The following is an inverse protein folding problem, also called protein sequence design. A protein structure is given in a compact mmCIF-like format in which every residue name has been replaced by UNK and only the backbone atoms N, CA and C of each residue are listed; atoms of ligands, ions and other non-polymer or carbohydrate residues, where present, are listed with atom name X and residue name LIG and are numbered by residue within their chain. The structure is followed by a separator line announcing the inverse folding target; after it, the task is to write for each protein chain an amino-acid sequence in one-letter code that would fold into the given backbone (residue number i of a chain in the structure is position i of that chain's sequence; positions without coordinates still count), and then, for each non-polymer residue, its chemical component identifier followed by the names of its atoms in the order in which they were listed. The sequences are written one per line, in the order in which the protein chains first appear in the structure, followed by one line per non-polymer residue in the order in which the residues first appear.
data_IF_194618151920
#
_entry.id   IF_194618151920
#
_cell.length_a   1.000
_cell.length_b   1.000
_cell.length_c   1.000
_cell.angle_alpha   90.00
_cell.angle_beta   90.00
_cell.angle_gamma   90.00
#
_symmetry.space_group_name_H-M   'P 1'
#
loop_
_entity.id
_entity.type
_entity.pdbx_description
1 polymer ?
#
# COMPACT_ATOMS: atom_id res chain seq x y z
N UNK A 1 -12.25 3.89 8.59
CA UNK A 1 -11.58 2.90 7.93
C UNK A 1 -10.59 3.06 6.44
N UNK A 2 -9.49 2.89 6.36
CA UNK A 2 -9.02 3.00 5.62
C UNK A 2 -8.75 2.20 4.17
N UNK A 3 -9.53 1.11 4.33
CA UNK A 3 -9.79 -0.34 3.30
C UNK A 3 -10.87 -0.22 2.87
N UNK A 4 -11.79 1.29 2.67
CA UNK A 4 -12.93 1.14 2.34
C UNK A 4 -12.95 1.32 0.41
N UNK A 5 -12.29 1.45 -0.16
CA UNK A 5 -12.57 1.17 -1.78
C UNK A 5 -11.81 -0.09 -2.17
N UNK A 6 -12.80 -0.68 -3.61
CA UNK A 6 -12.06 -2.14 -3.96
C UNK A 6 -10.81 -1.67 -3.87
N UNK A 7 -10.18 -1.11 -4.62
CA UNK A 7 -9.06 -0.63 -5.10
C UNK A 7 -8.17 -0.78 -4.26
N UNK A 8 -8.14 0.07 -2.45
CA UNK A 8 -6.72 -0.16 -1.68
C UNK A 8 -7.26 -1.81 -0.85
N UNK A 9 -8.44 -2.01 -1.00
CA UNK A 9 -8.64 -3.68 -0.79
C UNK A 9 -7.57 -4.47 -1.19
N UNK A 10 -7.84 -4.48 -2.68
CA UNK A 10 -6.75 -5.09 -3.51
C UNK A 10 -5.00 -4.90 -3.35
N UNK A 11 -4.61 -3.36 -3.36
CA UNK A 11 -3.14 -3.09 -2.96
C UNK A 11 -3.31 -3.77 -2.07
N UNK A 12 -3.77 -3.77 -0.84
CA UNK A 12 -3.42 -4.65 0.48
C UNK A 12 -3.31 -6.05 0.70
N UNK A 13 -4.34 -6.87 -0.42
CA UNK A 13 -4.06 -8.04 -0.48
C UNK A 13 -2.68 -8.32 -1.11
N UNK A 14 -2.25 -7.56 -2.13
CA UNK A 14 -1.43 -7.59 -3.25
C UNK A 14 0.00 -7.42 -2.00
N UNK A 15 0.08 -6.59 -1.14
CA UNK A 15 0.55 -6.08 -0.42
C UNK A 15 1.37 -7.02 0.43
N UNK A 16 0.08 -7.37 1.33
CA UNK A 16 0.50 -8.58 2.47
C UNK A 16 1.27 -10.07 1.90
N UNK A 17 0.63 -10.56 1.05
CA UNK A 17 1.06 -11.44 -0.04
C UNK A 17 2.56 -11.00 -0.43
N UNK A 18 2.81 -9.81 -0.93
CA UNK A 18 3.99 -9.56 -1.57
C UNK A 18 5.29 -9.58 -0.13
N UNK A 19 4.47 -8.93 0.80
CA UNK A 19 5.64 -8.68 1.61
C UNK A 19 6.03 -10.01 2.90
N UNK A 20 4.90 -11.45 2.66
CA UNK A 20 4.85 -12.32 3.50
C UNK A 20 5.93 -13.30 2.21
N UNK A 21 5.61 -13.87 0.93
CA UNK A 21 7.00 -14.17 0.22
C UNK A 21 8.14 -13.27 0.31
N UNK A 22 8.49 -12.19 0.36
CA UNK A 22 9.51 -11.32 0.56
C UNK A 22 10.44 -11.52 1.72
N UNK A 23 9.59 -11.82 2.81
CA UNK A 23 9.98 -12.09 4.41
C UNK A 23 10.51 -13.71 4.36
N UNK A 24 10.17 -14.23 3.81
CA UNK A 24 10.04 -16.07 4.02
C UNK A 24 11.24 -16.06 2.92
N UNK A 25 11.37 -15.78 2.14
CA UNK A 25 12.55 -15.39 1.13
C UNK A 25 13.81 -14.83 1.33
N UNK A 26 13.60 -13.66 2.23
CA UNK A 26 14.86 -12.99 2.71
C UNK A 26 15.42 -13.75 4.32
N UNK A 27 14.46 -14.57 4.70
CA UNK A 27 14.86 -14.81 6.20
C UNK A 27 15.42 -16.55 5.67
N UNK A 28 15.17 -17.38 4.81
CA UNK A 28 15.65 -19.07 4.59
C UNK A 28 16.54 -18.73 3.35
N UNK A 29 17.43 -20.06 4.11
CA UNK A 29 18.69 -20.85 3.34
C UNK A 29 18.47 -21.20 2.21
N UNK A 30 17.50 -21.42 1.08
CA UNK A 30 17.34 -21.88 -0.15
C UNK A 30 17.09 -20.98 -1.43
N UNK A 31 17.93 -20.03 -1.52
CA UNK A 31 18.16 -18.91 -2.53
C UNK A 31 18.99 -20.18 -4.05
N UNK A 32 19.98 -20.84 -3.22
CA UNK A 32 20.78 -21.98 -4.14
C UNK A 32 20.79 -23.18 -3.11
N UNK A 33 20.35 -24.10 -3.90
CA UNK A 33 20.21 -25.84 -3.69
C UNK A 33 21.04 -26.68 -4.38
N UNK A 34 21.39 -27.57 -3.43
CA UNK A 34 21.87 -28.62 -4.57
C UNK A 34 20.61 -29.70 -5.03
N UNK A 35 20.79 -29.92 -6.52
CA UNK A 35 20.00 -31.25 -7.20
C UNK A 35 19.88 -32.50 -6.81
N UNK A 36 20.71 -32.37 -5.84
CA UNK A 36 20.58 -34.15 -4.73
C UNK A 36 21.05 -35.10 -5.45
N UNK A 37 21.48 -35.11 -7.07
CA UNK A 37 22.59 -35.99 -7.68
C UNK A 37 23.22 -36.34 -6.92
N UNK A 38 24.18 -35.54 -6.14
CA UNK A 38 25.50 -35.91 -5.58
C UNK A 38 25.15 -37.27 -4.21
N UNK A 39 25.92 -38.03 -3.59
CA UNK A 39 25.86 -38.42 -3.11
C UNK A 39 26.43 -38.07 -1.41
N UNK A 40 27.43 -37.20 -1.42
CA UNK A 40 28.44 -36.26 -0.89
C UNK A 40 28.51 -34.75 -1.33
N UNK A 41 27.21 -34.37 -1.57
CA UNK A 41 27.37 -32.75 -2.02
C UNK A 41 28.29 -31.81 -1.23
N UNK A 42 29.38 -31.06 -1.58
CA UNK A 42 30.37 -30.05 -0.09
C UNK A 42 29.43 -28.73 0.16
N UNK A 43 28.83 -28.77 -0.90
CA UNK A 43 27.85 -27.53 -0.81
C UNK A 43 26.35 -28.17 -0.74
N UNK A 44 25.73 -27.58 0.11
CA UNK A 44 24.22 -28.23 0.37
C UNK A 44 22.87 -27.36 -0.14
N UNK A 45 23.10 -25.91 0.77
CA UNK A 45 22.28 -24.69 0.11
C UNK A 45 22.59 -23.64 1.08
N UNK A 46 22.25 -22.40 0.12
CA UNK A 46 22.62 -20.79 0.86
C UNK A 46 21.20 -20.05 0.55
N UNK A 47 20.88 -19.14 1.58
CA UNK A 47 19.95 -17.97 1.49
C UNK A 47 21.05 -16.67 1.61
N UNK A 48 20.45 -15.64 1.51
CA UNK A 48 21.32 -14.33 1.67
C UNK A 48 21.98 -14.84 3.47
N UNK A 49 21.99 -15.23 4.21
CA UNK A 49 22.65 -14.97 5.58
C UNK A 49 22.92 -16.22 6.01
N UNK A 50 23.03 -16.98 5.42
CA UNK A 50 23.04 -18.78 5.97
C UNK A 50 23.60 -19.71 4.99
N UNK A 51 24.71 -20.21 5.07
CA UNK A 51 24.92 -21.37 3.99
C UNK A 51 25.29 -22.36 5.12
N UNK A 52 25.17 -23.64 4.24
CA UNK A 52 25.24 -25.20 4.69
C UNK A 52 25.95 -26.00 3.60
N UNK A 53 27.03 -26.36 4.22
CA UNK A 53 28.34 -27.23 3.80
C UNK A 53 28.33 -28.67 4.52
N UNK A 54 28.86 -29.66 3.70
CA UNK A 54 28.92 -30.44 4.21
C UNK A 54 30.78 -31.19 4.22
N UNK A 55 31.33 -31.17 4.71
CA UNK A 55 33.03 -31.75 4.81
C UNK A 55 33.53 -30.62 3.84
N UNK A 56 33.01 -29.78 3.17
CA UNK A 56 33.96 -28.45 2.53
C UNK A 56 34.87 -28.26 3.16
N UNK A 57 36.61 -28.09 2.51
CA UNK A 57 37.50 -27.48 2.74
C UNK A 57 38.05 -27.25 1.20
N UNK A 58 38.37 -25.72 1.41
CA UNK A 58 39.00 -25.03 0.37
C UNK A 58 40.34 -25.81 -0.73
N UNK A 59 40.05 -25.64 -2.08
CA UNK A 59 41.38 -26.16 -2.94
C UNK A 59 41.90 -24.97 -2.96
N UNK A 60 41.73 -23.94 -2.61
CA UNK A 60 43.39 -22.74 -3.21
C UNK A 60 43.78 -22.57 -2.09
N UNK A 61 43.12 -22.74 -0.99
CA UNK A 61 44.01 -22.91 0.61
C UNK A 61 43.79 -23.84 1.38
N UNK A 62 44.94 -24.87 1.88
CA UNK A 62 44.80 -25.78 2.69
C UNK A 62 44.60 -25.60 4.18
N UNK A 63 43.86 -24.92 4.22
CA UNK A 63 43.63 -25.34 6.04
C UNK A 63 43.42 -26.66 6.48
N UNK A 64 43.08 -26.97 7.49
CA UNK A 64 43.20 -28.40 8.27
C UNK A 64 41.44 -28.63 8.78
N UNK A 65 41.20 -27.16 8.30
CA UNK A 65 39.41 -26.81 8.63
C UNK A 65 38.51 -27.31 7.99
N UNK A 66 37.33 -28.19 8.44
CA UNK A 66 36.30 -28.25 7.39
C UNK A 66 35.06 -27.88 7.83
N UNK A 67 34.30 -27.50 6.97
CA UNK A 67 33.50 -26.67 7.14
C UNK A 67 31.78 -27.83 7.08
N UNK A 68 31.44 -28.15 8.27
CA UNK A 68 30.16 -29.16 8.08
C UNK A 68 28.89 -28.55 8.98
N UNK A 69 27.45 -28.02 8.82
CA UNK A 69 26.99 -28.17 9.37
C UNK A 69 26.22 -26.40 8.32
N UNK A 70 25.00 -25.31 8.75
CA UNK A 70 24.80 -24.69 9.08
C UNK A 70 25.52 -23.54 9.46
N UNK A 71 25.71 -22.72 9.09
CA UNK A 71 26.21 -21.35 10.11
C UNK A 71 26.21 -19.76 9.27
N UNK A 72 25.70 -19.08 9.73
CA UNK A 72 25.63 -17.34 9.63
C UNK A 72 26.83 -17.10 8.51
N UNK A 73 26.17 -16.67 7.38
CA UNK A 73 27.31 -16.06 6.18
C UNK A 73 28.81 -15.42 7.04
N UNK A 74 28.48 -14.91 8.34
CA UNK A 74 29.71 -13.70 9.05
C UNK A 74 29.95 -14.24 10.18
N UNK A 75 30.20 -15.51 10.43
CA UNK A 75 30.34 -16.06 11.11
C UNK A 75 32.24 -16.06 11.07
N UNK A 76 33.36 -16.34 12.33
CA UNK A 76 34.26 -15.73 12.40
C UNK A 76 35.19 -16.96 11.95
N UNK A 77 34.41 -18.52 11.81
CA UNK A 77 35.34 -18.90 10.69
C UNK A 77 34.55 -19.04 9.90
N UNK A 78 34.07 -18.60 8.93
CA UNK A 78 33.79 -18.11 7.16
C UNK A 78 34.83 -16.68 6.81
N UNK A 79 35.46 -16.18 7.89
CA UNK A 79 36.53 -15.08 7.39
C UNK A 79 38.01 -15.66 6.71
N UNK A 80 38.03 -16.76 6.98
CA UNK A 80 38.68 -17.85 6.56
C UNK A 80 38.94 -17.57 4.70
N UNK A 81 37.42 -17.97 4.59
CA UNK A 81 37.06 -17.91 2.87
C UNK A 81 36.04 -17.18 2.53
N UNK A 82 36.34 -15.52 3.18
CA UNK A 82 35.48 -14.63 2.75
C UNK A 82 35.03 -13.92 1.67
N UNK A 83 36.43 -13.80 0.63
CA UNK A 83 36.68 -13.52 -0.44
C UNK A 83 35.71 -14.21 -1.73
N UNK A 84 35.58 -15.72 -1.18
CA UNK A 84 34.88 -17.00 -1.98
C UNK A 84 33.71 -16.83 -2.09
N UNK A 85 33.15 -16.97 -0.35
CA UNK A 85 31.74 -16.86 0.04
C UNK A 85 30.77 -15.69 -0.37
N UNK A 86 31.50 -14.62 -0.25
CA UNK A 86 30.99 -13.17 -0.47
C UNK A 86 31.51 -12.70 -1.70
N UNK A 87 31.29 -13.18 -2.94
CA UNK A 87 31.87 -12.33 -4.07
C UNK A 87 31.18 -10.82 -3.98
N UNK A 88 31.56 -9.88 -4.74
CA UNK A 88 30.82 -8.12 -4.82
C UNK A 88 29.63 -8.46 -5.05
N UNK A 89 29.29 -9.57 -6.15
CA UNK A 89 27.95 -9.49 -6.59
C UNK A 89 27.05 -9.74 -5.61
N UNK A 90 27.30 -11.08 -4.42
CA UNK A 90 26.43 -11.31 -3.81
C UNK A 90 26.22 -10.49 -2.26
N UNK A 91 27.15 -9.48 -2.09
CA UNK A 91 27.48 -8.25 -1.42
C UNK A 91 26.23 -7.34 -2.12
N UNK A 92 26.20 -6.77 -3.03
CA UNK A 92 25.20 -6.18 -4.20
C UNK A 92 23.52 -7.01 -3.75
N UNK A 93 23.80 -8.26 -4.03
CA UNK A 93 22.17 -8.87 -3.68
C UNK A 93 21.88 -8.43 -2.21
N UNK A 94 22.60 -8.41 -1.13
CA UNK A 94 22.37 -8.76 0.11
C UNK A 94 22.01 -7.23 0.62
N UNK A 95 22.67 -6.30 -0.16
CA UNK A 95 22.51 -4.57 0.06
C UNK A 95 21.03 -4.56 -0.75
N UNK A 96 20.84 -4.74 -1.72
CA UNK A 96 19.86 -4.46 -2.43
C UNK A 96 18.47 -4.96 -1.83
N UNK A 97 18.73 -6.59 -1.73
CA UNK A 97 17.45 -7.54 -1.01
C UNK A 97 16.95 -6.74 0.71
N UNK A 98 18.47 -6.09 1.27
CA UNK A 98 18.06 -5.28 2.62
C UNK A 98 17.40 -4.37 2.65
N UNK A 99 17.77 -3.19 1.46
CA UNK A 99 16.85 -2.29 1.27
C UNK A 99 15.72 -2.11 0.89
N UNK A 100 14.77 -3.31 0.34
CA UNK A 100 13.91 -3.94 0.12
C UNK A 100 12.98 -4.49 1.23
N UNK A 101 14.03 -5.50 2.15
CA UNK A 101 13.36 -5.27 3.59
C UNK A 101 13.33 -4.34 3.98
N UNK A 102 13.75 -3.58 4.43
CA UNK A 102 13.82 -1.96 5.13
C UNK A 102 12.69 -1.56 5.10
N UNK A 103 12.10 -1.04 3.52
CA UNK A 103 11.42 -0.24 2.56
C UNK A 103 9.74 -0.81 2.93
N UNK A 104 9.71 -2.43 2.89
CA UNK A 104 8.91 -3.24 3.72
C UNK A 104 8.49 -3.03 5.13
N UNK A 105 9.29 -3.24 6.06
CA UNK A 105 9.15 -2.60 6.81
C UNK A 105 8.77 -1.21 7.28
N UNK A 106 9.27 -0.20 6.79
CA UNK A 106 8.82 0.70 6.98
C UNK A 106 7.60 0.91 6.46
N UNK A 107 6.85 -0.02 5.51
CA UNK A 107 5.52 -0.19 5.14
C UNK A 107 4.68 -0.12 5.67
N UNK A 108 5.01 -1.24 6.70
CA UNK A 108 4.12 -2.27 7.57
C UNK A 108 3.44 -1.40 8.36
N UNK A 109 3.95 -0.35 9.51
CA UNK A 109 3.51 0.47 10.79
C UNK A 109 2.59 2.02 9.93
N UNK A 110 2.78 1.70 8.59
CA UNK A 110 2.27 2.49 8.00
C UNK A 110 1.01 2.56 7.41
N UNK A 111 1.13 1.24 7.03
CA UNK A 111 -0.23 0.50 6.53
C UNK A 111 -1.02 0.48 7.61
N UNK A 112 -0.34 -0.36 8.65
CA UNK A 112 -1.30 -0.39 10.30
C UNK A 112 -2.35 0.90 10.58
N UNK A 113 -1.70 1.92 10.32
CA UNK A 113 -2.04 3.56 10.27
C UNK A 113 -3.08 3.99 9.79
N UNK A 114 -3.18 3.23 8.50
CA UNK A 114 -3.91 3.53 7.08
C UNK A 114 -5.01 2.66 7.89
N UNK A 115 -5.19 1.48 8.05
CA UNK A 115 -6.19 1.18 8.35
C UNK A 115 -7.44 1.67 9.08
N UNK A 116 -7.01 1.75 10.49
CA UNK A 116 -7.22 2.57 11.65
C UNK A 116 -7.67 4.11 11.16
N UNK A 117 -6.83 4.58 10.41
CA UNK A 117 -7.50 6.00 9.98
C UNK A 117 -8.85 6.60 9.30
N UNK A 118 -9.34 7.68 9.43
CA UNK A 118 -10.89 7.54 8.08
C UNK A 118 -10.11 8.34 7.20
N UNK A 119 -10.83 8.20 5.97
CA UNK A 119 -10.78 8.58 4.89
C UNK A 119 -10.75 10.05 4.91
N UNK A 120 -11.39 10.80 5.78
CA UNK A 120 -11.88 12.45 6.05
C UNK A 120 -10.78 12.77 6.70
N UNK A 121 -9.84 12.26 7.29
CA UNK A 121 -8.90 12.73 7.89
C UNK A 121 -7.90 13.02 7.21
N UNK A 122 -7.34 14.28 7.14
CA UNK A 122 -5.96 14.90 6.16
C UNK A 122 -4.68 13.87 5.73
N UNK A 123 -4.70 12.93 7.23
CA UNK A 123 -3.56 12.41 6.95
C UNK A 123 -3.59 11.15 5.68
N UNK A 124 -5.00 10.94 5.37
CA UNK A 124 -5.02 9.64 4.58
C UNK A 124 -4.32 9.74 3.69
N UNK A 125 -4.44 10.79 2.69
CA UNK A 125 -3.83 10.81 0.99
C UNK A 125 -2.56 10.90 1.44
N UNK A 126 -1.50 11.21 2.42
CA UNK A 126 -0.55 11.51 3.04
C UNK A 126 0.53 9.83 2.94
N UNK A 127 -0.57 9.18 4.05
CA UNK A 127 -0.41 7.58 4.03
C UNK A 127 -0.48 6.71 2.97
N UNK A 128 -1.61 7.19 1.93
CA UNK A 128 -1.39 6.11 0.99
C UNK A 128 -0.40 6.31 -0.03
N UNK A 129 0.33 7.44 -0.28
CA UNK A 129 1.46 8.40 -0.60
C UNK A 129 2.46 7.46 -0.46
N UNK A 130 2.82 7.24 1.11
CA UNK A 130 3.99 7.13 1.66
C UNK A 130 4.01 5.56 0.83
N UNK A 131 2.98 4.81 1.70
CA UNK A 131 2.93 3.65 1.63
C UNK A 131 2.84 3.02 0.19
N UNK A 132 2.44 3.59 -0.98
CA UNK A 132 2.90 3.29 -2.48
C UNK A 132 4.35 3.75 -2.35
N UNK A 133 5.12 4.64 -2.38
CA UNK A 133 6.33 5.12 -2.71
C UNK A 133 7.25 3.88 -1.84
N UNK A 134 7.17 3.89 -0.40
CA UNK A 134 7.92 2.31 0.02
C UNK A 134 7.70 1.78 -0.86
N UNK A 135 6.85 0.72 -1.12
CA UNK A 135 6.64 -0.42 -2.21
C UNK A 135 7.14 -0.36 -3.44
N UNK A 136 6.96 1.02 -4.23
CA UNK A 136 7.31 1.58 -5.23
C UNK A 136 9.37 1.08 -5.16
N UNK A 137 10.05 1.63 -4.11
CA UNK A 137 11.41 1.52 -4.18
C UNK A 137 11.53 0.59 -3.38
N UNK A 138 10.56 -0.11 -2.73
CA UNK A 138 11.21 -0.96 -2.42
C UNK A 138 11.11 -2.65 -3.59
N UNK A 139 10.34 -2.73 -4.60
CA UNK A 139 10.20 -3.28 -5.56
C UNK A 139 11.25 -3.11 -6.62
N UNK A 140 11.58 -1.60 -6.52
CA UNK A 140 13.30 -1.62 -7.73
C UNK A 140 14.33 -2.12 -7.08
N UNK A 141 14.40 -1.90 -5.75
CA UNK A 141 15.19 -2.46 -4.80
C UNK A 141 15.77 -4.06 -4.62
N UNK A 142 14.11 -4.49 -4.65
CA UNK A 142 14.05 -6.27 -4.76
C UNK A 142 14.30 -6.55 -6.28
N UNK A 143 13.59 -5.87 -6.83
CA UNK A 143 14.12 -6.42 -8.83
C UNK A 143 15.49 -6.30 -8.94
N UNK A 144 16.50 -5.43 -8.17
CA UNK A 144 17.97 -5.62 -8.64
C UNK A 144 18.47 -6.44 -8.20
N UNK A 145 18.40 -6.96 -7.04
CA UNK A 145 18.74 -7.98 -6.01
C UNK A 145 18.30 -8.97 -6.71
N UNK A 146 17.13 -9.89 -7.10
CA UNK A 146 16.89 -10.69 -7.74
C UNK A 146 17.33 -11.07 -9.44
N UNK A 147 17.49 -9.64 -10.07
CA UNK A 147 18.25 -9.68 -11.39
C UNK A 147 19.85 -10.16 -11.34
N UNK A 148 20.40 -9.35 -10.22
CA UNK A 148 22.03 -9.73 -9.59
C UNK A 148 21.96 -11.48 -9.11
N UNK A 149 21.07 -11.84 -8.56
CA UNK A 149 21.04 -13.33 -8.37
C UNK A 149 20.82 -13.92 -9.33
N UNK A 150 19.85 -13.81 -9.92
CA UNK A 150 19.55 -14.51 -11.52
C UNK A 150 20.14 -14.32 -12.46
N UNK A 151 21.15 -13.86 -12.32
CA UNK A 151 22.44 -13.55 -13.76
C UNK A 151 23.98 -14.24 -13.01
N UNK A 152 23.92 -14.06 -11.83
CA UNK A 152 25.16 -14.45 -11.29
C UNK A 152 24.97 -15.76 -9.99
N UNK A 153 24.23 -16.14 -9.52
CA UNK A 153 23.56 -17.11 -8.31
C UNK A 153 24.36 -18.69 -9.21
N UNK A 154 23.94 -19.02 -10.30
CA UNK A 154 24.50 -20.00 -10.90
C UNK A 154 25.42 -19.54 -12.26
N UNK A 155 26.81 -19.20 -11.48
CA UNK A 155 27.77 -19.07 -11.89
C UNK A 155 28.77 -19.80 -11.38
N UNK A 156 29.10 -20.61 -12.53
CA UNK A 156 30.21 -21.58 -13.24
C UNK A 156 30.93 -21.75 -12.07
N UNK A 157 31.63 -20.48 -11.67
CA UNK A 157 33.06 -20.29 -11.01
C UNK A 157 32.56 -19.18 -9.46
N UNK A 158 31.58 -19.12 -9.06
CA UNK A 158 30.99 -19.55 -7.68
C UNK A 158 31.04 -20.61 -6.50
N UNK A 159 29.80 -21.48 -6.76
CA UNK A 159 29.56 -22.27 -5.56
C UNK A 159 30.32 -23.99 -6.14
N UNK A 160 30.68 -24.55 -5.12
CA UNK A 160 31.52 -26.23 -5.23
C UNK A 160 30.14 -26.86 -6.21
N UNK A 161 30.63 -27.34 -7.18
CA UNK A 161 29.43 -28.29 -7.51
C UNK A 161 28.56 -27.81 -8.51
N UNK A 162 28.65 -26.85 -9.19
CA UNK A 162 27.87 -25.81 -10.17
C UNK A 162 26.81 -26.40 -11.21
N UNK A 163 27.64 -27.57 -11.69
CA UNK A 163 26.79 -28.36 -12.47
C UNK A 163 25.53 -29.40 -11.45
N UNK A 164 25.55 -29.16 -10.09
CA UNK A 164 24.65 -29.75 -9.44
C UNK A 164 24.31 -28.71 -8.34
N UNK A 165 23.84 -27.20 -8.51
CA UNK A 165 23.22 -26.38 -8.04
C UNK A 165 22.13 -25.77 -8.67
N UNK A 166 20.65 -25.65 -8.06
CA UNK A 166 19.63 -25.47 -8.53
C UNK A 166 19.13 -23.66 -7.95
N UNK A 167 18.69 -23.08 -8.74
CA UNK A 167 17.90 -22.15 -8.19
C UNK A 167 16.72 -22.46 -7.41
N UNK A 168 16.85 -22.06 -6.10
CA UNK A 168 16.24 -22.44 -4.97
C UNK A 168 14.39 -22.40 -4.60
N UNK A 169 13.85 -22.88 -3.90
CA UNK A 169 12.20 -22.39 -3.67
C UNK A 169 12.22 -20.80 -3.51
N UNK A 170 12.94 -20.23 -2.31
CA UNK A 170 13.30 -19.08 -1.97
C UNK A 170 13.49 -18.33 -2.84
N UNK A 171 14.36 -18.21 -3.73
CA UNK A 171 14.50 -17.42 -4.84
C UNK A 171 13.69 -17.33 -5.76
N UNK A 172 12.56 -18.53 -6.16
CA UNK A 172 11.86 -17.66 -6.24
C UNK A 172 10.45 -17.02 -5.37
N UNK A 173 10.23 -17.07 -4.13
CA UNK A 173 9.50 -16.31 -3.21
C UNK A 173 10.05 -14.81 -3.52
N UNK A 174 11.10 -14.73 -3.71
CA UNK A 174 12.11 -13.23 -3.27
C UNK A 174 11.94 -12.71 -5.00
N UNK A 175 11.71 -13.93 -6.08
CA UNK A 175 11.04 -12.91 -7.23
C UNK A 175 9.58 -12.30 -7.54
N UNK A 176 8.70 -13.31 -6.93
CA UNK A 176 7.33 -13.12 -7.29
C UNK A 176 7.06 -11.77 -5.85
N UNK A 177 7.61 -12.01 -4.80
CA UNK A 177 7.60 -10.96 -3.56
C UNK A 177 7.59 -9.39 -4.11
N UNK A 178 9.04 -9.52 -4.56
CA UNK A 178 9.90 -8.25 -4.94
C UNK A 178 9.10 -7.14 -6.13
N UNK A 179 8.57 -8.43 -7.04
CA UNK A 179 7.90 -7.59 -8.43
C UNK A 179 6.38 -7.58 -8.23
N UNK A 180 5.51 -8.35 -7.13
CA UNK A 180 4.55 -8.01 -6.45
C UNK A 180 4.31 -6.45 -5.47
N UNK A 181 5.45 -6.28 -5.31
CA UNK A 181 5.62 -4.90 -4.22
C UNK A 181 4.86 -3.23 -5.52
N UNK A 182 5.67 -3.81 -6.63
CA UNK A 182 5.10 -2.34 -7.65
C UNK A 182 3.83 -2.60 -8.05
N UNK A 183 3.15 -3.37 -8.72
CA UNK A 183 1.34 -2.83 -8.78
C UNK A 183 1.06 -2.16 -7.62
N UNK A 184 1.10 -2.84 -6.61
CA UNK A 184 0.49 -2.31 -5.05
C UNK A 184 0.79 -1.09 -4.56
N UNK A 185 1.86 -1.03 -4.55
CA UNK A 185 2.40 0.20 -4.24
C UNK A 185 2.10 1.81 -5.51
N UNK A 186 1.66 1.06 -7.12
CA UNK A 186 1.33 1.78 -8.24
C UNK A 186 -0.49 1.84 -7.30
N UNK A 187 -0.88 1.41 -7.07
CA UNK A 187 -2.36 1.13 -6.89
C UNK A 187 -2.51 2.21 -5.41
N UNK A 188 -1.49 2.10 -4.42
CA UNK A 188 -1.64 3.02 -3.34
C UNK A 188 -1.77 4.67 -3.81
N UNK A 189 -0.55 4.88 -5.19
CA UNK A 189 -0.27 6.09 -5.37
C UNK A 189 -1.80 6.67 -6.66
N UNK A 190 -2.21 5.71 -7.22
CA UNK A 190 -3.34 5.79 -7.91
C UNK A 190 -4.68 6.47 -7.17
N UNK A 191 -4.88 5.87 -5.82
CA UNK A 191 -5.90 5.81 -4.92
C UNK A 191 -5.38 7.73 -4.44
N UNK A 192 -4.14 7.38 -3.72
CA UNK A 192 -3.62 8.77 -3.44
C UNK A 192 -4.22 9.97 -4.07
N UNK A 193 -3.82 9.87 -5.26
CA UNK A 193 -3.70 11.00 -6.54
C UNK A 193 -5.09 11.16 -6.95
N UNK A 194 -6.55 9.91 -6.95
CA UNK A 194 -7.97 10.20 -6.81
C UNK A 194 -8.43 11.03 -5.91
N UNK A 195 -7.85 10.76 -4.80
CA UNK A 195 -8.84 11.34 -3.61
C UNK A 195 -8.05 12.45 -2.91
N UNK A 196 -6.70 13.16 -3.84
CA UNK A 196 -6.38 14.42 -3.69
C UNK A 196 -6.93 14.99 -5.08
N UNK A 197 -7.05 14.62 -6.15
CA UNK A 197 -8.29 15.56 -6.53
C UNK A 197 -9.44 15.80 -6.95
N UNK A 198 -10.62 14.72 -5.75
CA UNK A 198 -11.72 15.04 -5.24
C UNK A 198 -11.90 16.06 -4.11
N UNK A 199 -10.75 15.76 -3.05
CA UNK A 199 -10.58 17.29 -2.40
C UNK A 199 -10.08 18.41 -2.76
N UNK A 200 -9.41 18.44 -3.61
CA UNK A 200 -9.36 20.10 -4.47
C UNK A 200 -10.59 20.43 -5.04
N UNK A 201 -11.35 19.87 -6.44
CA UNK A 201 -12.74 19.97 -6.53
C UNK A 201 -13.60 20.08 -5.79
N UNK A 202 -13.40 19.57 -4.52
CA UNK A 202 -14.31 19.77 -3.71
C UNK A 202 -14.90 21.23 -3.21
N UNK A 203 -13.41 21.43 -3.06
CA UNK A 203 -12.54 22.74 -2.43
C UNK A 203 -13.12 24.41 -3.28
N UNK A 204 -12.70 23.82 -4.58
CA UNK A 204 -13.02 24.90 -5.38
C UNK A 204 -14.41 24.78 -5.46
N UNK A 205 -15.81 24.21 -5.65
CA UNK A 205 -16.34 23.94 -5.87
C UNK A 205 -17.06 24.91 -4.64
N UNK A 206 -16.66 24.94 -3.67
CA UNK A 206 -17.28 25.47 -2.21
C UNK A 206 -16.69 26.93 -2.24
N UNK A 207 -15.79 27.08 -3.00
CA UNK A 207 -15.17 28.89 -3.29
C UNK A 207 -16.33 29.51 -4.49
N UNK A 208 -16.55 28.38 -5.50
CA UNK A 208 -17.33 28.43 -6.40
C UNK A 208 -18.98 29.35 -5.68
N UNK A 209 -19.24 28.64 -4.89
CA UNK A 209 -21.06 28.48 -4.08
C UNK A 209 -21.04 29.73 -3.77
N UNK A 210 -19.63 29.75 -2.53
CA UNK A 210 -19.21 31.04 -1.42
C UNK A 210 -19.55 32.12 -2.52
N UNK A 211 -18.45 32.43 -3.41
CA UNK A 211 -18.43 33.21 -4.06
C UNK A 211 -19.92 34.27 -4.65
N UNK A 212 -20.64 32.81 -5.33
CA UNK A 212 -21.78 33.19 -5.63
C UNK A 212 -23.06 33.64 -4.31
N UNK A 213 -23.17 33.25 -3.42
CA UNK A 213 -23.97 33.61 -2.29
C UNK A 213 -23.83 35.07 -2.18
N UNK A 214 -22.23 35.24 -1.82
CA UNK A 214 -21.84 36.65 -1.23
C UNK A 214 -22.15 37.60 -2.41
N UNK A 215 -22.11 36.87 -4.04
CA UNK A 215 -22.89 37.84 -5.04
C UNK A 215 -23.93 38.34 -5.10
N UNK A 216 -24.63 37.04 -4.58
CA UNK A 216 -26.52 37.40 -4.47
C UNK A 216 -26.76 38.45 -3.49
N UNK A 217 -26.28 38.21 -2.43
CA UNK A 217 -26.76 38.67 -1.18
C UNK A 217 -26.27 40.21 -0.93
N UNK A 218 -25.25 40.48 -1.63
CA UNK A 218 -24.34 42.05 -2.14
C UNK A 218 -25.27 42.86 -3.13
N UNK A 219 -26.17 42.11 -3.92
CA UNK A 219 -27.23 42.44 -5.24
C UNK A 219 -28.58 42.83 -4.24
N UNK A 220 -28.75 41.59 -3.56
CA UNK A 220 -30.23 41.85 -2.42
C UNK A 220 -30.43 43.43 -1.42
N UNK A 221 -28.90 43.15 -0.83
CA UNK A 221 -28.54 44.62 0.16
C UNK A 221 -28.68 45.90 -0.95
N UNK A 222 -28.01 45.66 -1.99
CA UNK A 222 -28.37 46.76 -2.71
C UNK A 222 -29.63 47.50 -3.49
N UNK A 223 -30.33 46.13 -3.71
CA UNK A 223 -32.07 46.48 -4.13
C UNK A 223 -32.92 47.30 -2.46
N UNK A 224 -32.56 46.21 -1.56
CA UNK A 224 -33.26 47.28 -0.39
C UNK A 224 -33.10 48.33 -0.29
N UNK A 225 -31.74 48.76 -0.32
CA UNK A 225 -31.33 49.95 0.29
C UNK A 225 -31.53 50.80 -0.88
N UNK A 226 -32.11 50.76 -2.52
CA UNK A 226 -32.73 51.75 -3.59
C UNK A 226 -34.20 51.83 -3.40
N UNK A 227 -34.84 51.20 -2.19
CA UNK A 227 -36.32 51.77 -2.63
C UNK A 227 -36.19 52.75 -1.85
N UNK A 228 -36.89 53.91 -2.57
CA UNK A 228 -37.19 55.52 -2.13
C UNK A 228 -38.86 55.32 -0.84
N UNK A 229 -38.64 55.59 0.22
CA UNK A 229 -40.18 55.86 0.61
C UNK A 229 -41.18 56.33 -0.18
N UNK A 230 -41.96 55.59 -1.06
CA UNK A 230 -43.26 55.73 -1.45
C UNK A 230 -44.04 56.85 -0.61
N UNK A 231 -44.92 57.96 -1.16
CA UNK A 231 -45.77 58.44 -0.37
C UNK A 231 -47.09 57.62 -0.38
N UNK A 232 -47.12 57.90 0.67
CA UNK A 232 -48.85 56.53 0.73
C UNK A 232 -49.93 57.39 1.15
N UNK A 233 -49.93 56.99 -0.39
CA UNK A 233 -51.45 58.06 -1.00
C UNK A 233 -52.42 56.64 -0.47
N UNK A 234 -53.17 57.08 0.69
CA UNK A 234 -54.60 56.57 1.42
C UNK A 234 -55.44 56.86 0.27
N UNK A 235 -55.86 56.68 -0.71
CA UNK A 235 -57.30 57.41 -1.26
C UNK A 235 -58.07 55.99 0.16
N UNK A 236 -59.40 56.72 0.79
CA UNK A 236 -60.26 56.47 1.77
C UNK A 236 -60.79 55.45 0.88
N UNK A 237 -61.27 54.27 1.07
CA UNK A 237 -61.79 53.07 0.28
C UNK A 237 -63.70 53.23 0.98
N UNK A 238 -64.48 53.18 -0.54
CA UNK A 238 -65.68 53.74 -0.30
C UNK A 238 -66.33 52.20 0.48
N UNK A 239 -67.54 52.85 1.60
CA UNK A 239 -67.79 51.57 2.45
C UNK A 239 -68.85 50.34 2.24
N UNK A 240 -68.25 49.56 1.83
CA UNK A 240 -68.59 48.34 1.25
C UNK A 240 -69.79 47.74 2.71
N UNK A 241 -71.05 47.39 2.39
CA UNK A 241 -71.87 46.72 3.00
C UNK A 241 -71.70 45.49 3.86
N UNK A 242 -71.99 45.28 5.28
CA UNK A 242 -71.78 44.14 5.78
C UNK A 242 -72.66 43.30 5.64
N UNK A 243 -72.28 41.90 5.09
CA UNK A 243 -73.29 40.96 5.37
C UNK A 243 -72.97 39.79 6.50
N UNK A 244 -74.06 39.41 6.62
CA UNK A 244 -74.49 38.63 7.80
C UNK A 244 -73.41 37.31 8.03
N UNK A 245 -73.34 37.03 8.74
CA UNK A 245 -72.20 36.10 9.48
C UNK A 245 -73.29 34.38 9.48
N UNK A 246 -73.46 33.11 9.28
CA UNK A 246 -73.78 31.84 9.10
C UNK A 246 -74.29 31.40 10.72
N UNK A 247 -75.08 30.73 10.46
CA UNK A 247 -75.47 30.27 11.69
C UNK A 247 -74.83 28.63 12.13
N UNK A 248 -75.29 28.10 12.99
CA UNK A 248 -74.40 26.88 13.95
C UNK A 248 -75.23 25.09 14.16
N UNK A 249 -74.43 24.44 13.25
CA UNK A 249 -74.45 22.77 13.43
C UNK A 249 -75.80 22.39 13.31
N UNK A 250 -76.23 21.19 13.41
CA UNK A 250 -75.22 20.17 13.80
C UNK A 250 -74.93 18.62 13.25
N UNK A 251 -73.67 18.12 13.44
CA UNK A 251 -73.77 16.78 13.62
C UNK A 251 -73.72 14.90 12.96
N UNK A 252 -73.24 14.65 12.35
CA UNK A 252 -72.75 12.93 11.83
C UNK A 252 -73.48 11.82 11.36
N UNK A 253 -73.19 11.11 11.18
CA UNK A 253 -71.93 10.35 11.30
C UNK A 253 -71.43 10.02 10.02
N UNK A 254 -71.16 8.67 8.97
CA UNK A 254 -70.79 7.37 10.02
C UNK A 254 -69.39 7.01 9.09
N UNK A 255 -68.85 5.90 9.70
CA UNK A 255 -68.37 4.22 9.11
C UNK A 255 -67.25 4.22 8.71
N UNK A 256 -66.39 2.94 8.39
CA UNK A 256 -65.30 2.53 7.80
C UNK A 256 -64.47 1.23 7.95
N UNK A 257 -63.20 0.78 7.33
CA UNK A 257 -63.03 -0.32 7.14
C UNK A 257 -61.58 -0.10 6.87
N UNK A 258 -60.57 -0.64 7.66
CA UNK A 258 -59.93 -2.17 7.99
C UNK A 258 -59.38 -2.38 6.35
N UNK A 259 -57.85 -2.64 5.84
CA UNK A 259 -56.64 -3.56 6.85
C UNK A 259 -55.41 -3.62 6.86
N UNK A 260 -54.84 -3.91 7.91
CA UNK A 260 -53.62 -5.01 8.40
C UNK A 260 -52.53 -4.32 7.09
N UNK A 261 -51.25 -4.24 8.31
CA UNK A 261 -49.60 -4.60 7.60
C UNK A 261 -49.73 -5.98 7.56
N UNK A 262 -48.66 -6.20 6.83
CA UNK A 262 -47.45 -7.63 7.60
C UNK A 262 -45.86 -7.17 6.58
#
# INVERSE_FOLDING_TARGET
MGASNRSTQVALGISAVSFLLFVIAFATPYWLVTDGRLQNPRFTNLGLWEVCFNQFQDIHRFYDTRFTGCMWVFEEEYYIIHDFLLPGFYIAVQLFATLCFVMCLLALPLTLSFLRTSRDDDRYVVLLLTIGTCQVLGSIFGFIAVVIFGAKGDSRDWMPGWQNNDMGWSFALAVVGAVMLLPAGILYMVEARRERYKRLNEISNREVSEYGDDYYQSQAAAASSSVPAQPSYFAPEPSRPRRPQPGRLPTAPPQGSIQTDI
#
